data_IF_469290596169
#
_entry.id   IF_469290596169
#
_cell.length_a   1.000
_cell.length_b   1.000
_cell.length_c   1.000
_cell.angle_alpha   90.00
_cell.angle_beta   90.00
_cell.angle_gamma   90.00
#
_symmetry.space_group_name_H-M   'P 1'
#
loop_
_entity.id
_entity.type
_entity.pdbx_description
1 polymer ?
#
# COMPACT_ATOMS: atom_id res chain seq x y z
N UNK A 1 0.93 -6.18 -29.57
CA UNK A 1 1.66 -6.86 -28.53
C UNK A 1 3.17 -7.92 -29.17
N UNK A 2 4.61 -7.61 -28.98
CA UNK A 2 5.37 -8.53 -29.28
C UNK A 2 4.78 -9.60 -29.20
N UNK A 3 4.28 -11.20 -29.69
CA UNK A 3 4.37 -11.99 -29.36
C UNK A 3 5.14 -13.52 -28.60
N UNK A 4 6.28 -12.90 -28.29
CA UNK A 4 6.59 -13.15 -27.46
C UNK A 4 7.18 -12.55 -26.36
N UNK A 5 7.18 -12.66 -24.83
CA UNK A 5 7.50 -12.13 -23.77
C UNK A 5 8.56 -11.37 -23.39
N UNK A 6 9.35 -11.57 -23.77
CA UNK A 6 10.89 -11.65 -23.49
C UNK A 6 11.25 -10.17 -24.69
N UNK A 7 10.42 -9.75 -25.50
CA UNK A 7 10.30 -8.32 -25.74
C UNK A 7 9.37 -7.79 -25.60
N UNK A 8 8.42 -7.71 -24.84
CA UNK A 8 7.50 -7.09 -23.77
C UNK A 8 7.89 -5.88 -23.38
N UNK A 9 7.87 -4.48 -23.68
CA UNK A 9 8.38 -3.39 -22.66
C UNK A 9 7.02 -3.52 -21.68
N UNK A 10 7.65 -2.91 -20.30
CA UNK A 10 7.12 -3.09 -19.24
C UNK A 10 5.77 -2.41 -19.35
N UNK A 11 4.40 -2.58 -18.24
CA UNK A 11 3.01 -1.50 -18.69
C UNK A 11 2.83 -0.93 -17.41
N UNK A 12 3.78 -0.88 -17.27
CA UNK A 12 4.07 0.67 -16.20
C UNK A 12 3.45 1.54 -16.90
N UNK A 13 2.86 2.80 -16.68
CA UNK A 13 1.95 3.91 -17.19
C UNK A 13 2.04 5.13 -16.37
N UNK A 14 2.76 6.21 -16.44
CA UNK A 14 3.26 7.59 -15.74
C UNK A 14 1.78 8.27 -16.69
N UNK A 15 0.97 9.13 -16.08
CA UNK A 15 -0.02 9.49 -16.09
C UNK A 15 0.03 11.28 -15.90
N UNK A 16 0.26 12.18 -16.41
CA UNK A 16 0.24 13.53 -16.04
C UNK A 16 -0.99 14.49 -16.03
N UNK A 17 -1.39 15.17 -15.80
CA UNK A 17 -2.38 15.66 -16.12
C UNK A 17 -3.25 17.13 -15.03
N UNK A 18 -3.22 18.02 -15.06
CA UNK A 18 -3.48 18.95 -14.22
C UNK A 18 -4.89 18.73 -13.90
N UNK A 19 -5.28 19.49 -12.48
CA UNK A 19 -6.92 19.75 -12.35
C UNK A 19 -8.02 19.61 -13.46
N UNK A 20 -8.76 18.65 -13.42
CA UNK A 20 -9.47 18.81 -14.74
C UNK A 20 -9.44 18.51 -16.22
N UNK A 21 -8.57 17.80 -16.07
CA UNK A 21 -7.87 17.39 -17.37
C UNK A 21 -8.47 16.01 -17.65
N UNK A 22 -9.18 14.99 -17.11
CA UNK A 22 -10.06 13.99 -17.22
C UNK A 22 -9.12 13.03 -17.43
N UNK A 23 -8.20 12.84 -16.55
CA UNK A 23 -7.39 11.79 -15.90
C UNK A 23 -8.26 10.56 -15.90
N UNK A 24 -9.21 10.53 -14.83
CA UNK A 24 -10.04 9.99 -14.45
C UNK A 24 -10.65 9.25 -15.47
N UNK A 25 -11.61 9.95 -16.39
CA UNK A 25 -12.30 10.00 -17.35
C UNK A 25 -12.05 9.63 -18.29
N UNK A 26 -10.52 9.63 -18.93
CA UNK A 26 -9.93 9.27 -20.23
C UNK A 26 -9.06 7.97 -20.14
N UNK A 27 -8.94 7.91 -19.10
CA UNK A 27 -7.58 6.84 -18.37
C UNK A 27 -7.96 5.49 -17.83
N UNK A 28 -8.67 6.05 -16.34
CA UNK A 28 -8.98 5.02 -14.99
C UNK A 28 -9.79 4.50 -15.53
N UNK A 29 -11.31 4.96 -16.17
CA UNK A 29 -12.17 4.38 -16.03
C UNK A 29 -12.26 3.49 -17.47
N UNK A 30 -12.03 3.90 -18.69
CA UNK A 30 -11.77 3.16 -19.72
C UNK A 30 -11.26 1.89 -19.61
N UNK A 31 -9.77 2.01 -18.79
CA UNK A 31 -8.91 0.48 -18.32
C UNK A 31 -9.87 -0.49 -17.54
N UNK A 32 -10.93 -0.13 -16.85
CA UNK A 32 -12.09 -0.76 -16.10
C UNK A 32 -13.16 -1.34 -16.86
N UNK A 33 -13.15 -0.42 -17.80
CA UNK A 33 -14.44 -0.65 -18.75
C UNK A 33 -14.21 -2.14 -19.36
N UNK A 34 -12.83 -2.42 -19.87
CA UNK A 34 -12.57 -2.93 -21.30
C UNK A 34 -12.65 -5.02 -20.31
N UNK A 35 -12.45 -4.93 -19.26
CA UNK A 35 -12.73 -6.19 -18.36
C UNK A 35 -12.09 -7.10 -18.61
N UNK A 36 -10.83 -7.32 -19.41
CA UNK A 36 -10.03 -8.18 -19.89
C UNK A 36 -10.57 -9.64 -19.14
N UNK A 37 -10.20 -10.76 -19.31
CA UNK A 37 -10.54 -12.05 -19.20
C UNK A 37 -9.54 -12.50 -18.02
N UNK A 38 -8.69 -11.80 -18.01
CA UNK A 38 -7.03 -12.34 -17.32
C UNK A 38 -6.40 -10.94 -16.65
N UNK A 39 -7.36 -9.85 -15.97
CA UNK A 39 -6.55 -8.69 -15.26
C UNK A 39 -7.80 -8.69 -14.07
N UNK A 40 -6.73 -8.37 -12.81
CA UNK A 40 -7.44 -7.84 -11.71
C UNK A 40 -7.20 -6.52 -11.67
N UNK A 41 -8.09 -5.96 -11.05
CA UNK A 41 -7.87 -4.69 -10.63
C UNK A 41 -7.93 -4.14 -9.07
N UNK A 42 -6.66 -2.99 -8.83
CA UNK A 42 -6.50 -2.16 -7.85
C UNK A 42 -6.54 -0.68 -8.13
N UNK A 43 -7.83 -0.17 -7.56
CA UNK A 43 -8.13 1.17 -8.30
C UNK A 43 -7.99 2.24 -7.02
N UNK A 44 -6.76 3.26 -6.48
CA UNK A 44 -7.19 4.19 -5.70
C UNK A 44 -8.85 5.37 -6.48
N UNK A 45 -9.56 5.09 -5.78
CA UNK A 45 -10.68 5.87 -5.93
C UNK A 45 -11.12 7.38 -5.27
N UNK A 46 -10.77 8.26 -5.34
CA UNK A 46 -10.50 9.82 -4.94
C UNK A 46 -11.91 9.65 -5.38
N UNK A 47 -13.16 10.42 -3.70
CA UNK A 47 -13.90 10.58 -3.69
C UNK A 47 -15.39 9.52 -3.85
N UNK A 48 -14.64 8.16 -4.15
CA UNK A 48 -15.47 6.96 -4.69
C UNK A 48 -16.32 7.30 -5.61
N UNK A 49 -16.22 7.86 -6.54
CA UNK A 49 -16.75 8.20 -7.89
C UNK A 49 -17.22 7.09 -8.73
N UNK A 50 -15.40 6.42 -8.52
CA UNK A 50 -15.23 5.02 -9.71
C UNK A 50 -15.85 3.86 -9.31
N UNK A 51 -15.73 3.68 -8.47
CA UNK A 51 -16.59 2.61 -7.77
C UNK A 51 -18.01 2.79 -7.76
N UNK A 52 -19.19 3.69 -7.74
CA UNK A 52 -20.39 4.33 -7.75
C UNK A 52 -20.26 3.91 -9.42
N UNK A 53 -19.81 4.20 -10.75
CA UNK A 53 -20.11 4.42 -11.81
C UNK A 53 -19.39 3.05 -12.15
N UNK A 54 -18.42 2.51 -12.16
CA UNK A 54 -17.88 0.93 -12.70
C UNK A 54 -18.40 -0.67 -11.78
N UNK A 55 -18.49 -0.18 -10.72
CA UNK A 55 -18.53 -1.66 -9.62
C UNK A 55 -19.50 -2.31 -10.44
N UNK A 56 -20.87 -1.90 -10.22
CA UNK A 56 -21.99 -2.60 -10.67
C UNK A 56 -21.78 -3.62 -12.29
N UNK A 57 -21.05 -2.91 -12.70
CA UNK A 57 -20.62 -2.95 -14.24
C UNK A 57 -19.47 -4.16 -13.85
N UNK A 58 -18.48 -3.95 -13.07
CA UNK A 58 -17.33 -5.44 -12.71
C UNK A 58 -18.16 -6.20 -12.33
N UNK A 59 -18.95 -6.27 -11.21
CA UNK A 59 -19.97 -7.63 -10.15
C UNK A 59 -20.33 -7.96 -11.37
N UNK A 60 -21.22 -7.66 -12.28
CA UNK A 60 -21.78 -8.52 -12.99
C UNK A 60 -20.82 -9.35 -13.94
N UNK A 61 -19.66 -8.83 -14.54
CA UNK A 61 -18.40 -9.22 -15.33
C UNK A 61 -18.79 -8.99 -17.27
N UNK A 62 -18.29 -10.08 -17.94
CA UNK A 62 -18.08 -10.42 -19.29
C UNK A 62 -18.64 -11.55 -19.14
N UNK A 63 -18.79 -12.18 -20.73
CA UNK A 63 -19.15 -13.17 -20.81
C UNK A 63 -18.28 -14.56 -20.82
N UNK A 64 -18.64 -15.82 -20.09
CA UNK A 64 -17.27 -16.05 -19.73
C UNK A 64 -17.40 -17.44 -21.39
N UNK A 65 -16.13 -17.23 -22.01
CA UNK A 65 -15.46 -18.13 -22.96
C UNK A 65 -14.54 -19.77 -22.46
N UNK A 66 -15.15 -20.45 -23.79
CA UNK A 66 -14.23 -21.22 -23.77
C UNK A 66 -12.67 -21.49 -24.59
N UNK A 67 -11.82 -22.34 -24.15
CA UNK A 67 -10.58 -21.87 -25.18
C UNK A 67 -10.62 -21.57 -26.30
N UNK A 68 -11.47 -21.62 -27.52
CA UNK A 68 -11.90 -21.28 -28.20
C UNK A 68 -12.36 -19.89 -28.52
N UNK A 69 -12.53 -19.17 -27.53
CA UNK A 69 -13.32 -17.67 -27.54
C UNK A 69 -14.93 -18.19 -27.50
N UNK A 70 -15.71 -19.21 -27.27
CA UNK A 70 -16.99 -19.33 -27.52
C UNK A 70 -17.63 -18.98 -26.02
N UNK A 71 -18.92 -18.52 -26.09
CA UNK A 71 -19.57 -18.22 -24.81
C UNK A 71 -20.42 -19.38 -24.21
N UNK A 72 -19.71 -19.60 -23.22
CA UNK A 72 -20.25 -20.61 -22.33
C UNK A 72 -21.73 -20.49 -21.78
N UNK A 73 -22.41 -21.55 -21.79
CA UNK A 73 -24.11 -21.86 -21.40
C UNK A 73 -24.16 -22.32 -20.77
N UNK A 74 -25.22 -22.22 -19.44
CA UNK A 74 -25.64 -23.35 -18.50
C UNK A 74 -25.91 -24.59 -19.01
N UNK A 75 -26.97 -25.15 -17.98
CA UNK A 75 -27.06 -26.10 -18.56
C UNK A 75 -28.92 -25.93 -18.97
N UNK A 76 -29.49 -24.52 -18.58
CA UNK A 76 -30.82 -23.66 -18.89
C UNK A 76 -30.44 -22.74 -20.35
N UNK A 77 -29.45 -23.04 -20.76
CA UNK A 77 -28.74 -22.22 -22.30
C UNK A 77 -28.63 -20.90 -21.77
N UNK A 78 -28.32 -20.29 -20.69
CA UNK A 78 -28.07 -19.23 -20.10
C UNK A 78 -26.44 -18.38 -19.80
N UNK A 79 -26.31 -17.30 -20.43
CA UNK A 79 -24.66 -17.01 -20.59
C UNK A 79 -24.44 -17.55 -18.85
N UNK A 80 -23.28 -17.77 -19.10
CA UNK A 80 -22.13 -18.22 -17.34
C UNK A 80 -21.36 -16.92 -17.47
N UNK A 81 -21.15 -15.73 -16.81
CA UNK A 81 -20.91 -14.47 -16.46
C UNK A 81 -19.38 -15.08 -15.87
N UNK A 82 -18.13 -14.29 -15.81
CA UNK A 82 -17.16 -14.30 -14.98
C UNK A 82 -16.93 -12.45 -14.23
N UNK A 83 -17.85 -12.28 -12.85
CA UNK A 83 -17.74 -11.50 -12.33
C UNK A 83 -16.31 -11.16 -11.95
N UNK A 84 -16.04 -10.18 -11.20
CA UNK A 84 -14.95 -9.80 -10.15
C UNK A 84 -15.41 -9.75 -9.09
N UNK A 85 -14.28 -10.26 -7.96
CA UNK A 85 -14.65 -9.90 -6.34
C UNK A 85 -14.56 -8.58 -6.16
N UNK A 86 -15.58 -7.84 -5.73
CA UNK A 86 -14.85 -6.80 -5.96
C UNK A 86 -15.04 -6.55 -4.14
N UNK A 87 -13.85 -5.80 -3.76
CA UNK A 87 -13.15 -5.60 -2.70
C UNK A 87 -13.17 -3.84 -2.33
N UNK A 88 -13.40 -3.53 -1.10
CA UNK A 88 -13.49 -1.62 -0.95
C UNK A 88 -12.69 -1.58 0.60
N UNK A 89 -11.84 -0.86 0.51
CA UNK A 89 -11.36 -0.09 1.17
C UNK A 89 -11.84 1.55 1.55
N UNK A 90 -12.02 2.10 2.15
CA UNK A 90 -12.94 3.32 2.09
C UNK A 90 -12.52 3.89 3.63
N UNK A 91 -11.91 4.77 3.26
CA UNK A 91 -10.82 5.23 4.29
C UNK A 91 -12.03 7.06 4.44
N UNK A 92 -12.84 7.45 3.46
CA UNK A 92 -14.08 8.54 4.08
C UNK A 92 -15.23 8.25 4.82
N UNK A 93 -15.64 7.14 4.34
CA UNK A 93 -16.69 6.76 5.43
C UNK A 93 -15.86 5.03 5.91
N UNK A 94 -15.79 4.52 6.86
CA UNK A 94 -15.15 3.30 7.36
C UNK A 94 -16.79 2.42 7.34
N UNK A 95 -18.02 2.89 7.73
CA UNK A 95 -18.97 1.76 8.11
C UNK A 95 -19.49 1.20 6.47
N UNK A 96 -18.71 2.15 5.37
CA UNK A 96 -18.72 1.40 3.84
C UNK A 96 -17.68 1.07 3.62
N UNK A 97 -16.77 0.44 4.16
CA UNK A 97 -15.62 -0.31 4.39
C UNK A 97 -15.39 -1.64 4.78
N UNK A 98 -14.89 -2.81 3.81
CA UNK A 98 -14.52 -4.24 4.18
C UNK A 98 -13.34 -3.86 4.95
N UNK A 99 -13.27 -4.89 6.12
CA UNK A 99 -11.97 -4.57 7.06
C UNK A 99 -10.84 -5.26 6.59
N UNK A 100 -9.57 -4.25 7.16
CA UNK A 100 -8.46 -4.37 6.58
C UNK A 100 -7.93 -4.71 8.39
N UNK A 101 -6.95 -5.81 8.21
CA UNK A 101 -6.22 -5.97 9.31
C UNK A 101 -4.61 -6.03 8.75
N UNK A 102 -3.41 -4.89 9.20
CA UNK A 102 -2.31 -5.08 8.21
C UNK A 102 -2.06 -6.65 9.43
N UNK A 103 -1.84 -6.72 10.82
CA UNK A 103 -1.17 -8.12 10.83
C UNK A 103 -1.60 -9.72 10.57
N UNK A 104 -2.89 -9.63 9.69
CA UNK A 104 -2.92 -10.62 9.41
C UNK A 104 -2.13 -11.15 8.13
N UNK A 105 -1.83 -10.32 7.83
CA UNK A 105 -0.20 -10.23 6.42
C UNK A 105 1.26 -10.55 7.30
N UNK A 106 1.35 -10.54 8.31
CA UNK A 106 2.40 -10.86 8.96
C UNK A 106 2.71 -12.34 8.84
N UNK A 107 4.02 -12.57 8.03
CA UNK A 107 4.29 -13.97 7.98
C UNK A 107 5.73 -14.25 8.72
N UNK A 108 6.28 -13.83 8.58
CA UNK A 108 7.58 -13.38 9.16
C UNK A 108 8.59 -12.27 10.16
N UNK A 109 9.44 -12.00 10.79
CA UNK A 109 9.95 -11.15 11.45
C UNK A 109 10.05 -10.01 9.63
N UNK A 110 10.31 -10.58 8.92
CA UNK A 110 10.70 -9.46 8.03
C UNK A 110 9.56 -8.46 7.38
N UNK A 111 8.43 -9.29 7.66
CA UNK A 111 7.23 -8.44 7.60
C UNK A 111 6.67 -7.50 8.70
N UNK A 112 7.05 -8.18 9.90
CA UNK A 112 7.27 -6.91 10.68
C UNK A 112 8.17 -5.59 10.85
N UNK A 113 9.29 -5.90 10.20
CA UNK A 113 10.20 -4.59 9.98
C UNK A 113 9.82 -3.63 8.94
N UNK A 114 8.93 -4.15 8.15
CA UNK A 114 8.38 -4.28 7.00
C UNK A 114 6.82 -2.72 6.92
N UNK A 115 6.16 -2.93 8.11
CA UNK A 115 5.06 -2.63 8.66
C UNK A 115 5.53 -1.82 9.56
N UNK A 116 6.39 -1.88 10.37
CA UNK A 116 7.02 -0.81 11.30
C UNK A 116 7.79 0.35 10.14
N UNK A 117 8.47 -0.16 9.48
CA UNK A 117 9.03 0.66 8.65
C UNK A 117 7.65 1.93 7.65
N UNK A 118 6.66 1.11 7.78
CA UNK A 118 5.78 1.68 6.72
C UNK A 118 5.00 2.90 7.71
N UNK A 119 4.52 2.06 8.14
CA UNK A 119 4.20 3.21 10.12
C UNK A 119 5.20 4.84 10.04
N UNK A 120 6.58 4.00 9.97
CA UNK A 120 7.23 5.05 10.79
C UNK A 120 7.47 6.41 9.76
N UNK A 121 7.50 6.14 8.33
CA UNK A 121 7.43 6.68 7.48
C UNK A 121 6.41 7.19 6.60
N UNK A 122 5.17 6.95 7.25
CA UNK A 122 3.74 7.73 6.93
C UNK A 122 3.00 8.36 7.77
N UNK A 123 3.70 8.80 9.16
CA UNK A 123 3.24 8.98 10.53
C UNK A 123 4.17 9.83 10.92
N UNK A 124 4.95 10.57 10.83
CA UNK A 124 6.34 11.71 10.53
C UNK A 124 5.20 12.82 11.18
N UNK A 125 5.90 13.24 11.81
CA UNK A 125 4.94 15.04 12.56
C UNK A 125 5.66 16.38 11.41
N UNK A 126 4.91 17.22 11.42
CA UNK A 126 5.22 18.43 10.60
C UNK A 126 6.42 18.79 10.92
N UNK A 127 7.68 19.04 9.63
CA UNK A 127 8.55 19.58 10.13
C UNK A 127 10.12 18.02 10.78
N UNK A 128 9.66 17.41 11.61
CA UNK A 128 10.57 16.22 11.34
C UNK A 128 11.35 16.16 10.42
N UNK A 129 13.33 16.08 10.77
CA UNK A 129 14.37 16.08 10.27
C UNK A 129 14.22 14.72 9.52
N UNK A 130 14.72 14.53 7.94
CA UNK A 130 14.62 13.19 7.03
C UNK A 130 15.63 12.68 7.14
N UNK A 131 16.49 12.68 8.74
CA UNK A 131 17.75 11.87 9.05
C UNK A 131 17.19 10.91 10.20
N UNK A 132 17.54 9.79 10.10
CA UNK A 132 17.36 8.61 11.10
C UNK A 132 17.82 8.90 12.31
N UNK A 133 17.15 9.47 13.40
CA UNK A 133 17.96 10.17 14.34
C UNK A 133 17.62 8.63 15.62
N UNK A 134 18.43 8.84 16.97
CA UNK A 134 18.33 7.96 18.08
C UNK A 134 16.79 7.71 18.29
N UNK A 135 16.06 9.31 18.33
CA UNK A 135 14.61 8.96 18.44
C UNK A 135 13.53 7.86 18.22
N UNK A 136 14.04 8.03 16.62
CA UNK A 136 13.29 7.02 15.52
C UNK A 136 13.33 5.68 15.37
N UNK A 137 14.81 5.71 16.00
CA UNK A 137 15.89 4.47 16.05
C UNK A 137 15.00 3.52 16.73
N UNK A 138 14.90 3.80 18.45
CA UNK A 138 14.06 3.51 19.54
C UNK A 138 12.96 3.40 19.22
N UNK A 139 11.90 4.05 18.90
CA UNK A 139 10.62 3.92 18.28
C UNK A 139 10.35 2.59 17.80
N UNK A 140 11.36 2.84 16.43
CA UNK A 140 11.31 1.32 15.86
C UNK A 140 11.50 0.00 16.41
N UNK A 141 12.50 -0.01 17.70
CA UNK A 141 12.73 -1.09 18.44
C UNK A 141 11.47 -1.34 18.92
N UNK A 142 10.80 -0.54 19.92
CA UNK A 142 9.46 -0.62 20.61
C UNK A 142 8.47 -1.39 19.81
N UNK A 143 8.32 -0.60 18.77
CA UNK A 143 7.05 -1.43 17.63
C UNK A 143 7.28 -2.71 17.24
N UNK A 144 8.88 -3.03 16.58
CA UNK A 144 9.07 -4.22 16.41
C UNK A 144 8.89 -5.59 17.83
N UNK A 145 9.41 -4.60 18.92
CA UNK A 145 9.02 -5.51 19.80
C UNK A 145 7.45 -5.51 20.49
N UNK A 146 6.79 -5.16 20.47
CA UNK A 146 5.42 -4.58 20.91
C UNK A 146 4.90 -5.50 19.63
N UNK A 147 4.80 -5.44 18.42
CA UNK A 147 4.26 -6.08 17.45
C UNK A 147 4.52 -7.64 16.88
N UNK A 148 5.90 -7.34 17.29
CA UNK A 148 6.48 -9.24 17.69
C UNK A 148 5.93 -10.16 18.94
N UNK A 149 5.56 -9.37 19.64
CA UNK A 149 5.10 -10.16 20.71
C UNK A 149 3.48 -10.46 20.46
N UNK A 150 2.89 -9.25 19.90
CA UNK A 150 1.53 -9.70 19.91
C UNK A 150 1.43 -10.25 18.38
N UNK A 151 1.98 -10.94 17.74
CA UNK A 151 2.00 -11.81 16.50
C UNK A 151 2.44 -12.82 16.82
N UNK A 152 3.43 -13.53 17.67
CA UNK A 152 3.66 -14.95 18.13
C UNK A 152 3.07 -15.34 19.34
N UNK A 153 2.45 -14.17 20.25
CA UNK A 153 1.98 -14.75 21.75
C UNK A 153 0.80 -14.29 21.60
N UNK A 154 0.13 -13.53 20.77
CA UNK A 154 -0.93 -13.40 21.23
C UNK A 154 -2.25 -14.21 20.21
N UNK A 155 -2.96 -14.39 20.48
CA UNK A 155 -4.46 -15.40 19.86
C UNK A 155 -4.64 -14.29 19.00
N UNK A 156 -5.25 -15.13 17.60
CA UNK A 156 -5.78 -14.27 16.55
C UNK A 156 -6.51 -13.24 16.84
N UNK A 157 -7.36 -13.39 17.52
CA UNK A 157 -8.16 -12.08 17.83
C UNK A 157 -7.88 -10.93 18.14
N UNK A 158 -6.58 -10.86 18.94
CA UNK A 158 -5.66 -10.01 19.33
C UNK A 158 -4.73 -9.48 18.53
N UNK A 159 -4.50 -10.39 17.57
CA UNK A 159 -3.97 -9.41 16.63
C UNK A 159 -4.25 -8.51 15.90
N UNK A 160 -3.95 -6.97 16.31
CA UNK A 160 -4.74 -5.54 15.76
C UNK A 160 -3.72 -4.58 16.56
N UNK A 161 -4.39 -3.43 15.94
CA UNK A 161 -3.99 -2.19 16.74
C UNK A 161 -4.32 -1.66 17.76
N UNK A 162 -5.33 -2.08 17.87
CA UNK A 162 -6.36 -1.96 19.39
C UNK A 162 -5.17 -2.72 20.34
N UNK A 163 -4.99 -4.10 20.40
CA UNK A 163 -3.77 -4.53 21.34
C UNK A 163 -2.19 -3.57 21.02
N UNK A 164 -2.18 -3.61 19.91
CA UNK A 164 -0.78 -2.60 20.29
C UNK A 164 -0.50 -1.06 20.91
N UNK A 165 -2.01 -0.38 20.55
CA UNK A 165 -2.85 -0.13 21.87
C UNK A 165 -2.28 0.40 23.04
N UNK A 166 -3.04 -0.58 23.69
CA UNK A 166 -2.95 -1.41 25.16
C UNK A 166 -1.61 -1.88 25.26
N UNK A 167 -0.94 -2.35 24.86
CA UNK A 167 0.62 -2.51 25.40
C UNK A 167 1.22 -1.10 25.23
N UNK A 168 0.98 -0.26 24.30
CA UNK A 168 1.65 1.14 24.62
C UNK A 168 1.28 1.53 25.77
N UNK A 169 -0.46 2.00 25.88
CA UNK A 169 -0.56 2.42 27.06
C UNK A 169 -0.38 1.83 28.13
N UNK A 170 -0.06 0.34 28.46
CA UNK A 170 0.84 -0.41 29.86
C UNK A 170 1.92 -0.42 30.03
N UNK A 171 2.49 0.76 28.84
CA UNK A 171 4.35 0.23 29.04
C UNK A 171 4.58 1.69 29.94
N UNK A 172 3.61 1.87 30.81
CA UNK A 172 4.27 2.86 31.87
C UNK A 172 5.39 3.00 32.25
N UNK A 173 6.23 4.33 32.39
CA UNK A 173 7.82 4.44 33.47
C UNK A 173 7.23 5.20 34.23
N UNK A 174 8.05 4.93 35.24
CA UNK A 174 8.30 6.38 36.31
C UNK A 174 9.88 6.64 36.36
N UNK A 175 9.70 7.84 36.65
CA UNK A 175 10.85 8.82 35.91
C UNK A 175 11.69 8.37 37.86
N UNK A 176 11.50 8.09 38.75
CA UNK A 176 11.96 8.22 40.20
C UNK A 176 12.29 6.83 40.86
N UNK A 177 11.91 5.51 39.68
CA UNK A 177 12.11 4.51 39.83
C UNK A 177 12.13 3.77 39.18
N UNK A 178 13.92 3.38 38.72
CA UNK A 178 14.67 2.55 37.47
C UNK A 178 14.13 1.02 37.88
N UNK A 179 13.69 0.65 39.42
CA UNK A 179 13.59 -0.60 39.62
C UNK A 179 11.82 -1.09 38.46
N UNK A 180 11.56 0.07 38.92
CA UNK A 180 9.88 -0.13 38.42
C UNK A 180 9.29 -0.85 37.32
N UNK A 181 8.43 -2.16 37.42
CA UNK A 181 8.37 -2.87 35.94
C UNK A 181 6.73 -3.22 35.72
N UNK A 182 6.13 -2.25 34.78
CA UNK A 182 5.09 -2.51 34.40
C UNK A 182 4.69 -3.76 33.83
N UNK A 183 3.24 -3.47 33.35
CA UNK A 183 2.51 -5.19 33.31
C UNK A 183 3.54 -5.47 31.80
N UNK A 184 3.88 -4.83 30.85
CA UNK A 184 4.43 -5.00 29.53
C UNK A 184 6.26 -5.58 29.91
N UNK A 185 6.43 -5.25 31.01
CA UNK A 185 7.72 -5.68 31.36
C UNK A 185 7.58 -7.18 31.70
N UNK A 186 7.05 -7.55 32.70
CA UNK A 186 6.73 -8.67 33.58
C UNK A 186 6.34 -9.64 32.24
N UNK A 187 5.25 -9.44 31.35
CA UNK A 187 5.12 -10.07 30.18
C UNK A 187 6.22 -10.37 29.04
N UNK A 188 7.25 -9.71 29.04
CA UNK A 188 8.48 -10.07 28.21
C UNK A 188 9.69 -10.39 29.10
N UNK A 189 9.58 -10.35 30.48
CA UNK A 189 10.56 -11.22 31.50
C UNK A 189 10.14 -12.68 31.70
N UNK A 190 8.88 -12.97 31.30
CA UNK A 190 8.27 -14.11 31.44
C UNK A 190 8.05 -15.24 29.66
N UNK A 191 7.87 -13.89 28.70
CA UNK A 191 8.88 -14.87 27.07
C UNK A 191 10.41 -14.89 27.66
N UNK A 192 11.34 -14.16 28.26
CA UNK A 192 12.43 -14.31 28.12
C UNK A 192 13.37 -15.42 28.94
N UNK A 193 12.43 -15.74 29.87
CA UNK A 193 12.78 -17.24 30.66
C UNK A 193 12.35 -18.02 29.75
N UNK A 194 11.33 -18.24 29.06
CA UNK A 194 11.13 -19.10 28.36
C UNK A 194 11.99 -19.55 26.89
N UNK A 195 11.98 -18.44 25.96
CA UNK A 195 12.81 -18.19 24.60
C UNK A 195 13.76 -17.07 24.90
N UNK A 196 14.66 -17.36 25.72
CA UNK A 196 15.45 -16.03 25.27
C UNK A 196 16.00 -15.25 23.81
N UNK A 197 16.11 -15.87 23.10
CA UNK A 197 16.03 -15.82 21.61
C UNK A 197 15.06 -15.06 20.80
N UNK A 198 13.83 -14.98 21.41
CA UNK A 198 13.23 -14.60 20.74
C UNK A 198 13.07 -12.97 20.00
N UNK A 199 12.35 -12.78 18.81
CA UNK A 199 12.69 -11.73 18.39
C UNK A 199 12.08 -10.52 19.17
N UNK A 200 11.06 -10.84 19.42
CA UNK A 200 10.67 -9.35 20.55
C UNK A 200 11.27 -9.24 21.58
N UNK A 201 11.71 -10.52 22.51
CA UNK A 201 12.65 -10.09 23.40
C UNK A 201 14.06 -9.18 22.96
N UNK A 202 14.20 -9.72 21.84
CA UNK A 202 15.77 -9.39 21.59
C UNK A 202 15.25 -7.53 21.48
N UNK A 203 14.08 -7.20 20.61
CA UNK A 203 13.77 -6.27 20.42
C UNK A 203 13.82 -5.03 21.59
N UNK A 204 12.88 -5.62 22.40
CA UNK A 204 12.48 -4.80 23.58
C UNK A 204 14.17 -5.21 24.77
N UNK A 205 14.90 -5.43 24.36
CA UNK A 205 15.81 -5.59 25.58
C UNK A 205 17.14 -4.52 25.04
N UNK A 206 16.74 -4.06 23.49
CA UNK A 206 17.61 -3.11 23.05
C UNK A 206 16.57 -1.47 23.34
N UNK A 207 15.36 -1.72 23.37
CA UNK A 207 14.88 -0.72 23.39
C UNK A 207 15.08 0.12 25.15
N UNK A 208 14.85 -1.31 25.71
CA UNK A 208 14.99 -0.93 27.77
C UNK A 208 16.50 -0.42 27.97
N UNK A 209 17.45 -0.53 26.89
CA UNK A 209 19.10 0.10 27.42
C UNK A 209 18.20 1.95 27.55
N UNK A 210 17.37 2.37 26.45
CA UNK A 210 16.68 3.61 26.88
C UNK A 210 16.25 3.23 28.22
N UNK A 211 16.85 4.65 29.09
CA UNK A 211 16.22 4.46 30.88
C UNK A 211 15.42 6.21 30.84
N UNK A 212 14.84 6.25 31.95
CA UNK A 212 14.35 6.98 32.69
C UNK A 212 13.01 7.95 31.35
N UNK A 213 13.53 9.37 31.73
CA UNK A 213 12.71 10.58 30.78
C UNK A 213 13.33 10.02 29.90
N UNK A 214 14.16 8.93 28.59
CA UNK A 214 14.40 8.92 27.36
C UNK A 214 13.25 8.02 27.37
N UNK A 215 12.87 6.95 27.76
CA UNK A 215 12.09 5.91 27.66
C UNK A 215 10.68 6.83 27.62
N UNK A 216 10.30 7.29 28.49
CA UNK A 216 8.59 8.16 28.43
C UNK A 216 8.89 9.00 27.32
N UNK A 217 9.98 9.83 26.85
CA UNK A 217 9.75 10.53 25.92
C UNK A 217 9.63 9.54 24.28
N UNK A 218 10.15 8.67 24.42
CA UNK A 218 10.06 7.31 23.40
C UNK A 218 8.51 6.63 23.45
N UNK A 219 7.76 6.72 24.31
CA UNK A 219 6.62 6.01 24.32
C UNK A 219 5.44 6.84 24.34
N UNK A 220 6.03 8.36 24.36
CA UNK A 220 4.54 9.44 24.12
C UNK A 220 4.92 9.67 22.41
N UNK A 221 6.31 9.40 21.68
CA UNK A 221 6.17 9.79 20.51
C UNK A 221 5.41 8.23 19.50
N UNK A 222 5.32 7.46 19.78
CA UNK A 222 4.84 5.97 19.86
C UNK A 222 3.10 6.39 20.20
N UNK A 223 3.01 6.87 21.13
CA UNK A 223 1.55 6.98 21.24
C UNK A 223 1.08 7.75 20.08
N UNK A 224 1.76 8.86 20.33
CA UNK A 224 1.47 10.41 19.55
C UNK A 224 1.20 9.60 17.84
N UNK A 225 1.96 9.07 17.08
CA UNK A 225 2.05 8.30 15.71
C UNK A 225 0.73 7.62 15.16
N UNK A 226 0.27 6.76 16.52
CA UNK A 226 -0.95 5.88 16.37
C UNK A 226 -2.13 7.00 17.03
N UNK A 227 -2.16 8.03 17.43
CA UNK A 227 -2.95 9.07 17.85
C UNK A 227 -4.27 8.39 16.70
N UNK A 228 -4.49 8.61 15.44
CA UNK A 228 -5.44 8.34 14.76
C UNK A 228 -6.21 6.92 14.78
N UNK A 229 -5.80 5.92 15.83
CA UNK A 229 -6.61 4.62 16.32
C UNK A 229 -7.33 4.96 17.57
N UNK A 230 -7.21 6.18 17.98
CA UNK A 230 -7.88 6.41 18.67
C UNK A 230 -9.40 6.62 19.04
N UNK A 231 -9.78 6.98 16.82
CA UNK A 231 -10.87 6.72 16.81
C UNK A 231 -11.80 5.56 16.10
N UNK A 232 -12.41 5.61 17.11
CA UNK A 232 -13.28 3.69 17.10
C UNK A 232 -13.45 2.74 15.64
N UNK A 233 -13.88 4.16 14.91
CA UNK A 233 -14.05 3.24 14.03
C UNK A 233 -12.77 2.65 12.67
N UNK A 234 -11.82 3.51 13.15
CA UNK A 234 -10.74 3.19 13.16
C UNK A 234 -9.55 1.39 13.19
N UNK A 235 -10.20 1.67 14.47
CA UNK A 235 -9.78 0.20 15.02
C UNK A 235 -10.71 -0.91 15.10
N UNK A 236 -11.97 -0.54 14.69
CA UNK A 236 -12.62 -1.53 13.95
C UNK A 236 -12.62 -2.04 12.58
N UNK A 237 -12.27 -1.04 11.55
CA UNK A 237 -11.80 -1.17 10.46
C UNK A 237 -10.62 -2.29 10.06
N UNK A 238 -9.87 -1.97 11.27
CA UNK A 238 -8.27 -2.54 11.25
C UNK A 238 -8.27 -4.21 12.12
N UNK A 239 -9.68 -4.44 12.96
CA UNK A 239 -9.60 -5.53 13.70
C UNK A 239 -9.54 -6.87 13.65
N UNK A 240 -10.62 -6.71 11.74
CA UNK A 240 -9.59 -8.51 11.38
C UNK A 240 -9.77 -8.11 9.94
N UNK A 241 -9.61 -9.31 8.78
CA UNK A 241 -9.35 -8.82 7.03
C UNK A 241 -10.39 -9.51 6.83
N UNK A 242 -10.68 -8.91 5.74
CA UNK A 242 -11.64 -8.79 4.92
C UNK A 242 -11.23 -8.95 3.24
N UNK A 243 -10.05 -8.13 3.32
CA UNK A 243 -9.23 -8.26 2.04
C UNK A 243 -8.84 -9.33 1.29
N UNK A 244 -8.14 -10.12 1.63
CA UNK A 244 -7.61 -11.38 1.06
C UNK A 244 -6.79 -10.76 -0.17
N UNK A 245 -5.52 -10.27 0.45
CA UNK A 245 -4.85 -9.41 -0.56
C UNK A 245 -3.91 -10.43 -1.69
N UNK A 246 -3.32 -11.36 -0.21
CA UNK A 246 -2.20 -12.52 -1.26
C UNK A 246 -3.50 -13.07 -2.51
N UNK A 247 -4.54 -13.14 -2.46
CA UNK A 247 -5.72 -13.70 -3.22
C UNK A 247 -5.90 -12.96 -4.67
N UNK A 248 -5.76 -11.89 -4.96
CA UNK A 248 -5.93 -10.81 -5.66
C UNK A 248 -5.25 -11.01 -7.22
N UNK A 249 -4.10 -11.66 -7.21
CA UNK A 249 -3.59 -12.28 -7.98
C UNK A 249 -3.56 -13.52 -9.08
N UNK A 250 -4.47 -14.60 -8.15
CA UNK A 250 -5.53 -16.00 -8.12
C UNK A 250 -6.64 -15.68 -8.47
N UNK A 251 -7.73 -14.96 -8.21
CA UNK A 251 -9.13 -14.22 -8.62
C UNK A 251 -9.26 -13.23 -9.24
N UNK A 252 -10.40 -12.93 -10.30
CA UNK A 252 -10.19 -12.10 -10.63
C UNK A 252 -11.00 -11.05 -10.24
N UNK A 253 -10.07 -10.20 -9.17
CA UNK A 253 -10.42 -9.05 -8.12
C UNK A 253 -10.38 -7.40 -8.78
N UNK A 254 -11.46 -6.89 -8.19
CA UNK A 254 -11.01 -5.40 -8.64
C UNK A 254 -10.99 -4.96 -7.02
N UNK A 255 -10.37 -4.60 -6.44
CA UNK A 255 -10.34 -4.12 -5.27
C UNK A 255 -10.66 -2.60 -5.57
N UNK A 256 -11.23 -1.37 -4.79
CA UNK A 256 -10.79 -0.22 -4.83
C UNK A 256 -10.66 0.62 -3.73
N UNK A 257 -10.01 1.26 -3.36
CA UNK A 257 -9.36 2.02 -2.40
C UNK A 257 -9.79 3.64 -2.09
N UNK A 258 -10.98 3.91 -2.10
CA UNK A 258 -11.60 5.09 -1.95
C UNK A 258 -10.94 5.99 -0.68
N UNK A 259 -10.19 7.49 -0.75
CA UNK A 259 -9.48 8.05 -0.05
C UNK A 259 -10.22 9.42 -0.57
N UNK A 260 -9.40 10.33 0.57
CA UNK A 260 -10.05 11.55 0.48
C UNK A 260 -9.16 12.48 -0.30
N UNK A 261 -9.72 13.65 -1.03
CA UNK A 261 -8.74 14.49 -2.19
C UNK A 261 -8.33 16.06 -1.09
N UNK A 262 -8.57 15.74 -0.04
CA UNK A 262 -8.65 17.07 0.85
C UNK A 262 -8.04 16.47 2.22
N UNK A 263 -7.92 15.59 2.84
CA UNK A 263 -7.94 14.97 4.01
C UNK A 263 -6.72 13.94 4.04
N UNK A 264 -5.16 14.06 4.59
CA UNK A 264 -4.49 12.85 4.04
C UNK A 264 -3.95 12.17 5.53
N UNK A 265 -5.02 12.18 6.74
CA UNK A 265 -5.22 11.56 7.65
C UNK A 265 -4.93 10.61 7.96
N UNK A 266 -5.48 9.94 7.31
CA UNK A 266 -5.79 7.82 7.39
C UNK A 266 -4.60 7.93 5.83
N UNK A 267 -3.91 8.15 5.53
CA UNK A 267 -3.05 8.09 4.02
C UNK A 267 -2.35 7.14 4.52
N UNK A 268 -1.61 6.66 5.55
CA UNK A 268 -1.06 5.82 6.12
C UNK A 268 -1.78 4.65 5.80
N UNK A 269 -2.70 3.96 6.55
CA UNK A 269 -3.57 3.03 6.23
C UNK A 269 -3.26 2.26 4.67
N UNK A 270 -3.17 3.36 3.53
CA UNK A 270 -3.47 3.15 2.30
C UNK A 270 -1.86 2.72 2.13
N UNK A 271 -0.97 3.69 2.58
CA UNK A 271 0.28 3.18 2.59
C UNK A 271 0.81 1.99 2.76
N UNK A 272 0.12 1.79 4.06
CA UNK A 272 0.51 0.05 4.98
C UNK A 272 -0.19 -0.82 3.66
N UNK A 273 -1.22 -1.06 2.93
CA UNK A 273 -2.08 -1.95 2.59
C UNK A 273 -1.48 -1.57 1.28
N UNK A 274 -1.22 -1.04 0.38
CA UNK A 274 -0.03 -0.77 -1.14
C UNK A 274 1.59 -1.36 -0.66
N UNK A 275 1.58 -1.13 0.27
CA UNK A 275 3.30 -1.61 0.83
C UNK A 275 3.32 -3.57 1.13
N UNK A 276 2.06 -4.04 1.68
CA UNK A 276 1.98 -5.17 2.19
C UNK A 276 1.04 -5.92 0.56
N UNK A 277 0.45 -5.50 -0.30
CA UNK A 277 -0.13 -5.82 -1.51
C UNK A 277 0.96 -6.05 -2.40
N UNK A 278 2.14 -5.19 -2.81
CA UNK A 278 3.02 -5.30 -3.49
C UNK A 278 4.04 -6.58 -2.93
N UNK A 279 4.51 -6.65 -1.58
CA UNK A 279 5.09 -7.57 -0.97
C UNK A 279 4.46 -9.32 -1.65
N UNK A 280 3.32 -9.58 -1.28
CA UNK A 280 2.61 -10.40 -0.86
C UNK A 280 1.96 -10.69 -2.90
N UNK A 281 1.75 -9.77 -3.42
CA UNK A 281 1.92 -9.84 -5.05
C UNK A 281 2.99 -10.74 -5.78
N UNK A 282 4.20 -10.30 -5.39
CA UNK A 282 5.88 -10.59 -5.52
C UNK A 282 6.03 -11.94 -5.07
N UNK A 283 5.85 -12.08 -3.52
CA UNK A 283 6.12 -13.53 -3.07
C UNK A 283 4.98 -14.60 -3.45
N UNK A 284 3.39 -14.42 -3.74
CA UNK A 284 3.18 -15.01 -3.64
C UNK A 284 3.69 -15.59 -5.64
N UNK A 285 3.56 -14.77 -6.35
CA UNK A 285 4.09 -15.29 -7.65
C UNK A 285 5.46 -15.92 -8.08
N UNK A 286 6.32 -15.44 -6.92
CA UNK A 286 7.76 -16.13 -6.67
C UNK A 286 7.04 -17.49 -6.03
N UNK A 287 7.12 -17.57 -4.79
CA UNK A 287 6.65 -19.18 -4.06
C UNK A 287 5.75 -20.30 -4.89
N UNK A 288 4.37 -19.40 -5.33
CA UNK A 288 3.51 -20.46 -5.49
C UNK A 288 3.30 -20.90 -7.06
N UNK A 289 3.83 -19.39 -7.88
CA UNK A 289 3.17 -19.34 -9.24
C UNK A 289 4.35 -19.55 -10.03
N UNK A 290 5.76 -19.83 -9.67
CA UNK A 290 6.80 -19.87 -10.33
C UNK A 290 7.47 -18.78 -11.07
N UNK A 291 7.32 -17.74 -10.50
CA UNK A 291 7.34 -16.35 -10.68
C UNK A 291 6.27 -15.42 -11.61
N UNK A 292 5.28 -16.08 -11.56
CA UNK A 292 4.22 -15.25 -12.45
C UNK A 292 2.68 -15.53 -12.16
N UNK A 293 2.29 -14.31 -11.69
CA UNK A 293 0.85 -14.69 -11.31
C UNK A 293 -0.38 -15.22 -12.27
N UNK A 294 -1.26 -16.05 -12.03
CA UNK A 294 -2.35 -16.50 -13.23
C UNK A 294 -3.15 -15.30 -13.63
N UNK A 295 -3.86 -14.28 -12.32
CA UNK A 295 -3.81 -13.05 -13.20
C UNK A 295 -2.99 -11.62 -13.19
N UNK A 296 -3.12 -11.01 -14.55
CA UNK A 296 -2.41 -9.68 -14.48
C UNK A 296 -3.09 -8.55 -13.03
N UNK A 297 -2.09 -8.32 -12.47
CA UNK A 297 -2.60 -7.27 -11.36
C UNK A 297 -2.35 -6.03 -11.92
N UNK A 298 -3.26 -5.21 -12.79
CA UNK A 298 -3.18 -4.16 -12.74
C UNK A 298 -3.95 -2.72 -11.81
N UNK A 299 -2.68 -1.99 -11.22
CA UNK A 299 -2.82 -0.98 -10.35
C UNK A 299 -2.87 0.08 -10.90
N UNK A 300 -3.73 0.56 -10.88
CA UNK A 300 -4.38 2.05 -11.04
C UNK A 300 -4.41 3.25 -9.57
N UNK A 301 -3.47 3.98 -9.82
CA UNK A 301 -3.26 4.90 -8.48
C UNK A 301 -3.56 6.45 -8.95
N UNK A 302 -4.70 6.66 -9.45
CA UNK A 302 -5.69 7.98 -9.31
C UNK A 302 -5.10 8.59 -8.29
N UNK A 303 -4.62 10.16 -8.55
CA UNK A 303 -4.13 10.48 -7.16
C UNK A 303 -2.87 10.18 -6.38
N UNK A 304 -1.90 9.15 -7.07
CA UNK A 304 -1.07 8.77 -6.51
C UNK A 304 -0.19 9.65 -5.31
N UNK A 305 0.16 11.11 -5.46
CA UNK A 305 0.47 11.82 -3.96
C UNK A 305 -0.49 11.80 -3.13
N UNK A 306 -1.64 11.10 -3.42
CA UNK A 306 -2.14 11.25 -2.07
C UNK A 306 -2.11 9.63 -1.27
N UNK A 307 -1.94 8.75 -1.56
CA UNK A 307 -1.87 7.31 -1.11
C UNK A 307 -0.43 7.43 0.26
N UNK A 308 -0.23 8.36 0.16
CA UNK A 308 0.95 8.09 1.35
C UNK A 308 2.43 7.67 0.59
N UNK A 309 3.69 7.20 1.46
CA UNK A 309 5.06 7.13 0.50
C UNK A 309 4.71 5.56 0.80
N UNK A 310 4.99 4.92 -0.47
CA UNK A 310 5.05 3.53 -0.29
C UNK A 310 6.75 3.44 -0.06
N UNK A 311 7.22 2.23 1.51
CA UNK A 311 8.73 2.56 1.08
C UNK A 311 9.25 1.55 0.15
N UNK A 312 10.34 1.85 -0.35
CA UNK A 312 11.00 1.33 -1.54
C UNK A 312 10.36 1.03 -2.84
N UNK A 313 9.39 1.68 -3.34
CA UNK A 313 8.42 1.84 -4.43
C UNK A 313 9.48 1.68 -5.72
N UNK A 314 10.62 2.49 -5.52
CA UNK A 314 11.56 2.43 -6.82
C UNK A 314 11.99 0.76 -6.91
N UNK A 315 12.41 0.27 -6.19
CA UNK A 315 12.78 -0.78 -6.27
C UNK A 315 11.72 -1.80 -6.86
N UNK A 316 10.59 -1.68 -6.14
CA UNK A 316 9.06 -2.65 -6.68
C UNK A 316 9.13 -2.58 -8.03
N UNK A 317 8.79 -1.03 -8.39
CA UNK A 317 8.20 -0.69 -9.82
C UNK A 317 9.36 -1.00 -10.86
N UNK A 318 10.34 -1.50 -10.56
CA UNK A 318 11.53 -2.14 -11.72
C UNK A 318 11.39 -3.83 -11.38
N UNK A 319 10.86 -3.89 -10.77
CA UNK A 319 10.38 -5.21 -10.43
C UNK A 319 9.46 -6.42 -10.84
N UNK A 320 8.53 -5.27 -10.96
CA UNK A 320 6.98 -6.23 -11.04
C UNK A 320 6.66 -6.76 -12.31
N UNK A 321 7.27 -6.20 -13.08
CA UNK A 321 6.52 -6.46 -14.88
C UNK A 321 6.82 -8.00 -15.24
N UNK A 322 8.14 -8.93 -14.13
CA UNK A 322 8.03 -9.90 -14.55
C UNK A 322 6.55 -10.83 -13.71
N UNK A 323 6.57 -10.52 -12.73
CA UNK A 323 5.38 -11.10 -12.17
C UNK A 323 3.84 -10.71 -12.48
N UNK A 324 4.06 -10.62 -13.20
CA UNK A 324 2.14 -10.02 -14.24
C UNK A 324 2.13 -8.76 -13.23
N UNK A 325 2.75 -8.20 -12.69
CA UNK A 325 2.01 -6.86 -12.04
C UNK A 325 2.42 -5.51 -12.55
N UNK A 326 1.64 -4.24 -13.07
CA UNK A 326 1.92 -2.78 -13.52
C UNK A 326 1.02 -2.20 -13.02
N UNK A 327 2.02 -1.08 -12.88
CA UNK A 327 1.19 0.13 -11.99
C UNK A 327 1.24 1.14 -12.99
N UNK A 328 0.41 2.05 -12.87
CA UNK A 328 -0.22 3.67 -13.53
C UNK A 328 -0.62 4.53 -12.49
N UNK A 329 0.42 4.99 -12.67
CA UNK A 329 1.24 5.98 -11.84
C UNK A 329 0.37 7.52 -12.17
N UNK A 330 -1.06 8.07 -11.41
CA UNK A 330 -1.33 9.15 -11.86
C UNK A 330 -1.12 9.92 -10.93
N UNK A 331 -1.00 11.64 -11.60
CA UNK A 331 0.07 12.80 -11.13
C UNK A 331 -0.82 13.92 -11.49
N UNK A 332 -0.93 15.01 -10.99
CA UNK A 332 -1.41 16.65 -11.54
C UNK A 332 0.15 16.99 -12.47
N UNK A 333 0.92 16.76 -11.73
CA UNK A 333 2.46 17.50 -12.16
C UNK A 333 3.60 15.91 -11.85
N UNK A 334 4.56 16.28 -12.46
CA UNK A 334 6.12 15.44 -11.97
C UNK A 334 6.85 16.27 -10.70
N UNK A 335 6.22 17.21 -9.68
CA UNK A 335 6.68 17.84 -8.82
C UNK A 335 6.06 16.94 -7.66
N UNK A 336 5.04 16.81 -7.70
CA UNK A 336 4.35 15.55 -6.64
C UNK A 336 4.73 14.42 -6.74
N UNK A 337 5.75 13.85 -7.31
CA UNK A 337 6.34 12.64 -7.11
C UNK A 337 7.61 13.00 -6.41
N UNK A 338 8.32 13.81 -7.08
CA UNK A 338 9.69 14.53 -6.18
C UNK A 338 9.81 15.19 -5.24
N UNK A 339 8.49 15.49 -4.31
CA UNK A 339 8.06 15.78 -3.15
C UNK A 339 8.20 14.90 -2.11
N UNK A 340 7.66 13.34 -2.76
CA UNK A 340 7.28 12.41 -2.17
C UNK A 340 8.80 11.08 -1.92
N UNK A 341 9.02 10.92 -3.39
CA UNK A 341 10.05 10.15 -3.75
C UNK A 341 11.49 10.87 -3.76
N UNK A 342 11.74 11.95 -3.64
CA UNK A 342 12.78 12.88 -4.13
C UNK A 342 13.67 12.19 -4.88
N UNK A 343 14.92 11.74 -5.12
CA UNK A 343 15.65 11.22 -6.38
C UNK A 343 15.31 10.05 -6.59
N UNK A 344 14.75 9.15 -5.83
CA UNK A 344 14.30 8.09 -6.68
C UNK A 344 12.64 8.01 -7.28
N UNK A 345 12.23 9.39 -7.62
CA UNK A 345 11.09 10.33 -8.14
C UNK A 345 11.54 9.66 -10.07
N UNK A 346 13.23 10.15 -10.36
CA UNK A 346 13.61 9.36 -11.25
C UNK A 346 13.61 8.58 -11.93
N UNK A 347 13.83 7.69 -11.05
CA UNK A 347 13.92 5.85 -10.94
C UNK A 347 12.80 5.44 -11.59
N UNK A 348 11.70 5.54 -10.84
CA UNK A 348 9.86 5.82 -10.72
C UNK A 348 9.77 6.11 -12.19
N UNK A 349 9.75 7.45 -12.65
CA UNK A 349 9.41 7.49 -13.85
C UNK A 349 10.30 6.88 -15.28
N UNK A 350 11.32 6.52 -14.64
CA UNK A 350 12.11 5.67 -15.94
C UNK A 350 11.72 4.24 -16.08
N UNK A 351 10.94 3.53 -15.20
CA UNK A 351 10.76 2.59 -14.90
C UNK A 351 8.85 2.48 -15.54
N UNK A 352 8.52 3.40 -15.94
CA UNK A 352 7.25 3.73 -16.75
C UNK A 352 7.30 3.76 -18.29
N UNK A 353 7.51 2.40 -19.30
CA UNK A 353 7.54 2.77 -20.87
C UNK A 353 7.08 3.67 -20.98
N UNK A 354 5.58 3.93 -20.34
CA UNK A 354 4.47 4.75 -21.42
C UNK A 354 4.50 6.80 -20.38
N UNK A 355 4.57 7.56 -21.02
CA UNK A 355 4.31 8.23 -20.22
C UNK A 355 3.03 9.11 -21.52
N UNK A 356 1.76 9.60 -20.68
CA UNK A 356 0.69 10.09 -21.12
C UNK A 356 0.60 11.61 -20.53
N UNK A 357 0.75 12.57 -21.63
CA UNK A 357 0.33 13.71 -20.98
C UNK A 357 -0.78 14.21 -21.35
N UNK A 358 -1.49 14.97 -20.18
CA UNK A 358 -3.23 15.21 -20.82
C UNK A 358 -3.49 16.97 -20.96
N UNK A 359 -2.02 17.50 -20.55
CA UNK A 359 -2.33 18.69 -20.31
C UNK A 359 -1.31 19.41 -19.08
N UNK A 360 -1.27 20.08 -18.76
CA UNK A 360 -1.16 20.99 -17.55
C UNK A 360 0.00 22.38 -17.67
N UNK A 361 0.26 22.89 -17.32
CA UNK A 361 1.03 24.21 -16.70
C UNK A 361 2.03 24.65 -16.04
N UNK A 362 2.45 23.10 -15.63
CA UNK A 362 3.75 23.53 -14.56
C UNK A 362 4.77 23.17 -15.26
N UNK A 363 5.62 24.27 -14.88
CA UNK A 363 6.91 24.48 -15.53
C UNK A 363 7.41 23.45 -16.33
N UNK A 364 8.15 23.01 -14.66
CA UNK A 364 8.99 21.51 -14.95
C UNK A 364 8.48 20.51 -15.30
N UNK A 365 7.08 20.16 -14.96
CA UNK A 365 6.85 18.81 -16.31
C UNK A 365 6.53 19.23 -17.65
N UNK A 366 6.70 20.57 -17.97
CA UNK A 366 6.66 21.41 -19.60
C UNK A 366 8.10 21.11 -19.85
N UNK A 367 8.92 21.28 -19.01
CA UNK A 367 10.41 21.49 -19.55
C UNK A 367 10.96 19.91 -19.53
N UNK A 368 10.49 19.47 -18.79
CA UNK A 368 11.08 17.99 -19.20
C UNK A 368 10.19 16.75 -20.04
N UNK A 369 9.33 17.14 -20.74
CA UNK A 369 8.46 16.81 -21.72
C UNK A 369 9.28 17.33 -22.93
N UNK A 370 9.10 18.54 -22.89
CA UNK A 370 9.98 19.16 -23.82
C UNK A 370 11.74 18.89 -24.58
N UNK A 371 12.15 18.57 -23.15
CA UNK A 371 13.64 18.20 -23.57
C UNK A 371 13.42 16.39 -23.97
N UNK A 372 12.56 15.49 -23.63
CA UNK A 372 12.30 14.13 -23.52
C UNK A 372 12.12 14.35 -25.46
N UNK A 373 10.98 15.50 -25.58
CA UNK A 373 10.92 15.37 -27.43
C UNK A 373 11.94 15.83 -27.95
N UNK A 374 12.71 16.04 -27.24
CA UNK A 374 14.26 16.92 -28.55
C UNK A 374 13.71 18.19 -29.48
N UNK A 375 14.74 18.43 -30.13
CA UNK A 375 14.13 19.61 -31.24
C UNK A 375 14.14 19.38 -32.71
N UNK A 376 12.79 19.75 -33.19
CA UNK A 376 12.72 19.71 -35.09
C UNK A 376 13.27 20.81 -36.09
N UNK A 377 14.08 20.57 -36.86
CA UNK A 377 14.24 21.53 -37.54
C UNK A 377 13.21 22.02 -38.97
N UNK A 378 12.60 22.80 -38.67
CA UNK A 378 11.49 23.46 -39.47
C UNK A 378 11.84 24.25 -40.96
N UNK A 379 11.44 23.90 -41.92
CA UNK A 379 11.80 24.48 -43.16
C UNK A 379 10.85 25.87 -43.32
N UNK A 380 11.05 27.28 -42.81
CA UNK A 380 10.05 28.19 -42.85
C UNK A 380 10.26 28.68 -45.03
N UNK A 381 9.37 27.92 -45.26
CA UNK A 381 8.76 29.10 -46.62
C UNK A 381 8.20 30.09 -46.34
N UNK A 382 8.68 30.87 -47.22
CA UNK A 382 8.33 32.44 -47.22
C UNK A 382 7.27 32.36 -48.40
#
# INVERSE_FOLDING_TARGET
RPKKPKYARNKNVIVIGGSGSGKTRFYVKPQLMQMPDNVSFVVTDPKGTIIVECGKMLARGTPKKDKNGKILRDKNGRVVMAPYKIKVLNTINFAKSMHYNPFHYIRSEKDILKLVNTIMVNTKGEGEKSSEDFWTKAERLLYCALIGYIYYEAPEEEQNFSTLLEFINASETREEDEEFKNAVDLLFEELERDEPNHFAVRQYKKYKLAAGKTAKSILISCGARLAPFDIAELRELTSYDEMELDMIGDQRTALFIVISDTDDTFNFVVAMMYSQLFNLLCDRADDVHHGRLPYHVRILCDEFANIGQIPKFDKLIATIRSREISASIILQSQSQLKTIYKDAAETITGNCDTMLFLGGKESTTLKEISETLGKETIDLYN
#
